data_IF_492332458492
#
_entry.id   IF_492332458492
#
_cell.length_a   1.000
_cell.length_b   1.000
_cell.length_c   1.000
_cell.angle_alpha   90.00
_cell.angle_beta   90.00
_cell.angle_gamma   90.00
#
_symmetry.space_group_name_H-M   'P 1'
#
loop_
_entity.id
_entity.type
_entity.pdbx_description
1 polymer ?
#
# COMPACT_ATOMS: atom_id res chain seq x y z
N UNK A 1 47.09 6.65 13.75
CA UNK A 1 45.79 7.02 13.52
C UNK A 1 45.45 6.74 12.17
N UNK A 2 45.07 5.97 11.79
CA UNK A 2 44.73 5.82 10.29
C UNK A 2 43.58 6.01 10.30
N UNK A 3 42.62 6.84 9.62
CA UNK A 3 41.22 6.93 9.68
C UNK A 3 40.47 5.78 8.34
N UNK A 4 40.26 5.00 9.00
CA UNK A 4 39.36 3.53 7.91
C UNK A 4 38.05 4.26 7.51
N UNK A 5 37.71 5.01 6.26
CA UNK A 5 36.55 5.38 6.17
C UNK A 5 36.31 3.78 4.97
N UNK A 6 34.99 3.32 6.04
CA UNK A 6 34.63 2.23 5.22
C UNK A 6 33.95 3.05 4.28
N UNK A 7 33.76 2.83 3.06
CA UNK A 7 33.20 3.27 1.86
C UNK A 7 31.80 2.17 1.37
N UNK A 8 30.89 2.73 1.84
CA UNK A 8 29.87 2.14 1.97
C UNK A 8 29.24 2.72 0.61
N UNK A 9 29.59 1.41 -0.25
CA UNK A 9 29.27 1.34 -1.89
C UNK A 9 27.59 1.33 -2.10
N UNK A 10 26.68 2.32 -2.27
CA UNK A 10 25.90 1.89 -2.09
C UNK A 10 25.40 1.56 -3.52
N UNK A 11 25.67 0.21 -3.82
CA UNK A 11 24.97 -0.13 -5.15
C UNK A 11 23.42 0.28 -6.18
N UNK A 12 23.59 1.36 -6.48
CA UNK A 12 21.89 1.69 -7.12
C UNK A 12 21.49 0.54 -8.04
N UNK A 13 20.23 0.09 -7.38
CA UNK A 13 19.11 -1.17 -8.41
C UNK A 13 19.89 -0.15 -9.70
N UNK A 14 20.24 -1.13 -10.99
CA UNK A 14 19.67 -1.14 -12.26
C UNK A 14 18.62 -0.42 -12.62
N UNK A 15 18.44 -0.07 -13.34
CA UNK A 15 16.48 0.83 -14.04
C UNK A 15 15.77 -0.46 -14.28
N UNK A 16 16.68 -1.66 -14.66
CA UNK A 16 15.83 -3.28 -14.73
C UNK A 16 15.60 -3.91 -13.70
N UNK A 17 16.51 -3.65 -12.43
CA UNK A 17 15.61 -4.25 -11.33
C UNK A 17 14.78 -3.56 -10.89
N UNK A 18 15.06 -2.55 -10.86
CA UNK A 18 13.72 -1.44 -9.96
C UNK A 18 12.26 -2.05 -10.88
N UNK A 19 12.55 -1.70 -12.40
CA UNK A 19 11.13 -1.88 -13.01
C UNK A 19 10.61 -3.41 -13.13
N UNK A 20 11.38 -4.65 -12.12
CA UNK A 20 11.52 -5.85 -12.01
C UNK A 20 10.28 -5.95 -10.88
N UNK A 21 10.74 -4.98 -9.90
CA UNK A 21 9.94 -4.68 -8.85
C UNK A 21 8.46 -4.38 -8.76
N UNK A 22 8.25 -3.67 -10.02
CA UNK A 22 7.06 -3.53 -9.84
C UNK A 22 5.60 -4.45 -10.75
N UNK A 23 6.68 -5.20 -11.65
CA UNK A 23 5.68 -5.70 -12.43
C UNK A 23 4.67 -6.71 -11.85
N UNK A 24 5.00 -7.34 -10.62
CA UNK A 24 4.70 -8.54 -9.56
C UNK A 24 2.79 -8.18 -8.80
N UNK A 25 3.86 -6.61 -8.06
CA UNK A 25 2.45 -5.66 -7.93
C UNK A 25 1.69 -5.49 -8.41
N UNK A 26 2.08 -5.14 -10.15
CA UNK A 26 0.80 -4.54 -11.02
C UNK A 26 -0.18 -5.55 -11.46
N UNK A 27 0.69 -7.14 -11.51
CA UNK A 27 -0.07 -8.04 -12.33
C UNK A 27 -0.97 -8.53 -10.99
N UNK A 28 -0.95 -8.22 -9.77
CA UNK A 28 -2.01 -8.57 -8.30
C UNK A 28 -2.54 -7.24 -8.25
N UNK A 29 -2.79 -6.16 -8.97
CA UNK A 29 -3.37 -5.24 -8.87
C UNK A 29 -4.69 -5.42 -10.14
N UNK A 30 -4.20 -6.00 -11.15
CA UNK A 30 -4.78 -5.73 -12.35
C UNK A 30 -5.78 -7.41 -12.24
N UNK A 31 -5.48 -7.85 -12.00
CA UNK A 31 -6.22 -9.04 -11.47
C UNK A 31 -7.25 -9.16 -9.94
N UNK A 32 -6.60 -8.27 -9.67
CA UNK A 32 -7.78 -8.07 -8.32
C UNK A 32 -8.76 -6.90 -8.64
N UNK A 33 -8.69 -5.70 -9.83
CA UNK A 33 -9.39 -4.76 -10.58
C UNK A 33 -10.40 -5.94 -11.48
N UNK A 34 -9.93 -6.42 -11.87
CA UNK A 34 -10.68 -7.33 -13.14
C UNK A 34 -11.89 -8.20 -12.38
N UNK A 35 -11.56 -9.15 -11.31
CA UNK A 35 -12.41 -9.63 -10.63
C UNK A 35 -13.43 -8.96 -9.63
N UNK A 36 -12.87 -7.41 -9.08
CA UNK A 36 -13.87 -6.51 -8.42
C UNK A 36 -14.67 -5.67 -9.39
N UNK A 37 -14.21 -5.32 -10.99
CA UNK A 37 -15.43 -5.01 -11.85
C UNK A 37 -16.37 -5.89 -12.34
N UNK A 38 -15.93 -7.45 -12.20
CA UNK A 38 -16.87 -8.32 -12.99
C UNK A 38 -17.83 -8.87 -12.09
N UNK A 39 -17.70 -8.50 -10.64
CA UNK A 39 -18.34 -8.77 -9.51
C UNK A 39 -19.37 -7.86 -9.06
N UNK A 40 -18.53 -6.49 -9.55
CA UNK A 40 -19.84 -5.22 -8.62
C UNK A 40 -20.64 -5.71 -9.09
N UNK A 41 -21.66 -4.87 -8.28
CA UNK A 41 -23.48 -4.43 -8.93
C UNK A 41 -23.31 -3.38 -9.54
N UNK A 42 -24.15 -3.88 -10.91
CA UNK A 42 -24.18 -3.09 -12.28
C UNK A 42 -25.14 -1.52 -11.82
N UNK A 43 -25.81 -1.22 -10.43
CA UNK A 43 -26.64 -0.19 -10.45
C UNK A 43 -25.78 -0.35 -8.91
N UNK A 44 -27.53 0.43 -8.20
CA UNK A 44 -27.40 0.85 -6.40
C UNK A 44 -27.93 -0.53 -5.89
N UNK A 45 -27.46 -0.85 -4.87
CA UNK A 45 -27.53 -1.78 -4.11
C UNK A 45 -28.05 -1.37 -3.05
N UNK A 46 -28.40 -2.02 -1.89
CA UNK A 46 -29.77 -1.91 -0.45
C UNK A 46 -28.59 -1.81 -0.15
N UNK A 47 -28.81 -0.58 1.69
CA UNK A 47 -28.04 -0.61 2.51
C UNK A 47 -27.14 0.48 2.21
N UNK A 48 -25.94 0.48 3.41
CA UNK A 48 -25.15 1.43 3.33
C UNK A 48 -24.21 2.12 1.96
N UNK A 49 -24.82 0.89 0.82
CA UNK A 49 -24.17 1.25 -0.51
C UNK A 49 -24.90 2.38 -1.19
N UNK A 50 -26.42 2.14 -0.78
CA UNK A 50 -27.58 3.58 -1.52
C UNK A 50 -26.96 4.63 -0.96
N UNK A 51 -27.03 4.76 0.82
CA UNK A 51 -26.95 5.76 1.33
C UNK A 51 -25.76 6.85 0.77
N UNK A 52 -24.54 6.14 0.45
CA UNK A 52 -23.01 6.41 0.27
C UNK A 52 -23.26 7.14 -1.22
N UNK A 53 -23.91 6.42 -2.09
CA UNK A 53 -23.97 6.90 -3.45
C UNK A 53 -24.48 7.84 -3.80
N UNK A 54 -25.98 7.59 -2.89
CA UNK A 54 -27.07 8.56 -2.56
C UNK A 54 -26.11 10.09 -2.35
N UNK A 55 -25.55 9.93 -0.74
CA UNK A 55 -24.38 11.01 -0.41
C UNK A 55 -23.96 11.53 -1.25
N UNK A 56 -22.96 10.69 -2.03
CA UNK A 56 -21.82 11.65 -3.52
C UNK A 56 -22.78 11.83 -3.99
N UNK A 57 -24.04 11.62 -4.72
CA UNK A 57 -24.61 12.31 -5.41
C UNK A 57 -24.78 13.92 -5.21
N UNK A 58 -25.15 14.18 -3.92
CA UNK A 58 -25.70 15.19 -3.97
C UNK A 58 -24.66 16.03 -2.88
N UNK A 59 -23.63 15.45 -2.73
CA UNK A 59 -22.71 15.90 -1.61
C UNK A 59 -22.92 16.32 -0.62
N UNK A 60 -23.81 15.11 0.15
CA UNK A 60 -23.90 15.51 1.64
C UNK A 60 -23.38 14.73 2.33
N UNK A 61 -23.53 14.31 3.28
CA UNK A 61 -22.98 13.40 4.82
C UNK A 61 -24.29 11.95 4.89
N UNK A 62 -23.68 10.95 4.65
CA UNK A 62 -24.16 10.14 5.23
C UNK A 62 -24.07 10.18 6.88
N UNK A 63 -25.10 9.15 7.51
CA UNK A 63 -25.17 9.54 8.72
C UNK A 63 -24.22 9.18 9.50
N UNK A 64 -24.03 9.65 11.34
CA UNK A 64 -22.83 9.71 11.89
C UNK A 64 -22.65 8.07 11.93
N UNK A 65 -21.28 8.11 11.99
CA UNK A 65 -19.82 8.95 11.79
C UNK A 65 -19.76 9.12 9.86
N UNK A 66 -19.77 10.43 9.54
CA UNK A 66 -19.74 10.88 8.47
C UNK A 66 -18.17 10.86 7.57
N UNK A 67 -17.93 10.61 6.11
CA UNK A 67 -16.72 10.28 5.08
C UNK A 67 -17.29 11.43 4.45
N UNK A 68 -16.68 12.62 4.31
CA UNK A 68 -16.68 13.73 3.59
C UNK A 68 -15.87 13.45 2.43
N UNK A 69 -14.50 12.86 2.70
CA UNK A 69 -13.75 12.58 1.51
C UNK A 69 -14.55 11.53 0.64
N UNK A 70 -14.56 10.34 1.24
CA UNK A 70 -15.68 9.55 0.29
C UNK A 70 -16.32 10.18 -0.53
N UNK A 71 -17.53 11.37 0.04
CA UNK A 71 -18.39 11.95 -0.96
C UNK A 71 -17.91 12.71 -2.09
N UNK A 72 -16.47 13.24 -1.81
CA UNK A 72 -16.02 14.23 -2.80
C UNK A 72 -15.24 13.03 -3.24
N UNK A 73 -14.88 11.79 -3.32
CA UNK A 73 -14.33 11.15 -4.16
C UNK A 73 -15.80 10.15 -5.37
N UNK A 74 -16.17 10.10 -4.55
CA UNK A 74 -17.69 9.53 -5.40
C UNK A 74 -18.19 10.15 -6.36
N UNK A 75 -18.02 12.41 -6.14
CA UNK A 75 -18.58 12.94 -6.58
C UNK A 75 -17.70 12.96 -8.15
N UNK A 76 -15.88 12.87 -7.41
CA UNK A 76 -15.35 12.92 -8.73
C UNK A 76 -15.86 11.77 -9.50
N UNK A 77 -15.80 10.49 -9.08
CA UNK A 77 -16.18 9.66 -10.24
C UNK A 77 -17.24 9.74 -11.05
N UNK A 78 -18.40 10.09 -10.27
CA UNK A 78 -19.83 10.36 -10.92
C UNK A 78 -19.53 11.45 -11.86
N UNK A 79 -18.41 12.18 -12.28
CA UNK A 79 -18.69 13.15 -13.36
C UNK A 79 -17.95 12.70 -14.41
N UNK A 80 -17.52 11.69 -14.78
CA UNK A 80 -17.04 10.95 -15.63
C UNK A 80 -17.91 10.40 -16.45
N UNK A 81 -17.75 10.88 -17.94
CA UNK A 81 -19.25 11.11 -18.85
C UNK A 81 -18.99 9.75 -19.31
N UNK A 82 -20.74 9.21 -19.33
CA UNK A 82 -20.92 8.45 -19.73
C UNK A 82 -21.18 7.28 -18.91
N UNK A 83 -20.60 7.16 -18.08
CA UNK A 83 -21.35 6.27 -16.13
C UNK A 83 -22.24 6.76 -15.89
N UNK A 84 -23.68 6.19 -15.62
CA UNK A 84 -24.25 5.85 -14.74
C UNK A 84 -23.97 5.91 -12.95
N UNK A 85 -24.09 7.12 -12.35
CA UNK A 85 -23.55 7.73 -11.22
C UNK A 85 -23.78 6.09 -10.33
N UNK A 86 -24.41 5.67 -10.12
CA UNK A 86 -24.11 4.48 -8.97
C UNK A 86 -23.09 3.46 -9.53
N UNK A 87 -23.38 3.42 -11.10
CA UNK A 87 -21.72 1.85 -11.49
C UNK A 87 -20.50 3.00 -11.26
N UNK A 88 -20.44 4.70 -11.50
CA UNK A 88 -19.37 5.41 -11.27
C UNK A 88 -19.16 5.14 -9.66
N UNK A 89 -20.07 4.80 -9.03
CA UNK A 89 -19.75 4.46 -7.12
C UNK A 89 -19.00 3.51 -7.04
N UNK A 90 -20.05 2.10 -7.68
CA UNK A 90 -19.55 0.75 -7.68
C UNK A 90 -17.79 0.81 -8.17
N UNK A 91 -17.86 1.53 -9.09
CA UNK A 91 -16.44 1.34 -10.04
C UNK A 91 -15.17 1.94 -8.97
N UNK A 92 -15.84 3.26 -8.46
CA UNK A 92 -14.27 3.92 -7.13
C UNK A 92 -14.16 2.66 -6.77
N UNK A 93 -15.36 2.42 -5.82
CA UNK A 93 -14.98 1.34 -4.75
C UNK A 93 -13.92 -0.03 -5.42
N UNK A 94 -14.25 -0.27 -6.44
CA UNK A 94 -13.34 -1.60 -7.07
C UNK A 94 -11.82 -1.29 -7.32
N UNK A 95 -11.90 -0.01 -7.70
CA UNK A 95 -10.32 0.43 -8.04
C UNK A 95 -9.66 0.59 -6.90
N UNK A 96 -10.44 1.27 -5.58
CA UNK A 96 -9.74 1.77 -4.12
C UNK A 96 -9.31 0.38 -3.97
N UNK A 97 -10.61 -0.64 -3.82
CA UNK A 97 -9.95 -2.32 -3.27
C UNK A 97 -8.85 -3.03 -3.88
N UNK A 98 -8.89 -2.59 -4.96
CA UNK A 98 -7.64 -3.46 -6.01
C UNK A 98 -6.41 -2.47 -5.62
N UNK A 99 -6.69 -1.62 -5.35
CA UNK A 99 -5.60 -0.44 -4.64
C UNK A 99 -4.62 -1.29 -3.37
N UNK A 100 -5.58 -1.47 -2.62
CA UNK A 100 -5.51 -2.10 -1.17
C UNK A 100 -4.80 -3.38 -0.64
N UNK A 101 -5.59 -4.34 -2.34
CA UNK A 101 -4.78 -5.35 -2.53
C UNK A 101 -3.36 -5.61 -2.99
N UNK A 102 -3.05 -4.10 -3.68
CA UNK A 102 -1.52 -4.09 -4.16
C UNK A 102 -0.51 -4.22 -3.12
N UNK A 103 -1.36 -3.10 -2.31
CA UNK A 103 -0.54 -2.39 -1.59
C UNK A 103 -0.05 -3.04 -0.20
N UNK A 104 -1.43 -4.08 -0.10
CA UNK A 104 -0.98 -5.23 1.01
C UNK A 104 0.12 -6.18 0.40
N UNK A 105 -0.05 -6.79 -0.77
CA UNK A 105 0.71 -7.11 -1.58
C UNK A 105 2.29 -6.35 -1.11
N UNK A 106 2.47 -5.39 -1.16
CA UNK A 106 4.04 -4.92 -1.27
C UNK A 106 4.66 -4.77 0.23
N UNK A 107 3.33 -4.67 0.94
CA UNK A 107 3.30 -4.63 2.46
C UNK A 107 4.22 -5.83 3.14
N UNK A 108 3.47 -7.14 2.93
CA UNK A 108 3.14 -8.36 2.79
C UNK A 108 4.79 -9.15 2.58
N UNK A 109 5.22 -8.56 1.08
CA UNK A 109 7.13 -8.79 0.80
C UNK A 109 7.78 -7.92 1.01
N UNK A 110 7.64 -6.63 1.91
CA UNK A 110 8.14 -6.31 2.53
C UNK A 110 8.40 -6.49 3.91
N UNK A 111 7.62 -6.81 4.44
CA UNK A 111 7.75 -7.79 6.07
C UNK A 111 8.51 -9.49 5.72
N UNK A 112 8.19 -10.14 4.82
CA UNK A 112 8.66 -11.12 3.76
C UNK A 112 10.58 -10.94 3.89
N UNK A 113 11.20 -9.71 3.05
CA UNK A 113 12.24 -9.25 2.69
C UNK A 113 12.87 -8.49 3.81
N UNK A 114 11.92 -7.67 5.07
CA UNK A 114 12.34 -7.29 6.05
C UNK A 114 13.54 -8.75 6.68
N UNK A 115 15.09 -7.94 7.00
CA UNK A 115 15.84 -9.13 7.58
C UNK A 115 16.04 -9.17 8.66
N UNK A 116 14.77 -9.49 9.44
CA UNK A 116 14.35 -9.92 11.12
C UNK A 116 15.39 -11.41 11.31
N UNK A 117 16.60 -11.17 11.69
CA UNK A 117 17.37 -12.15 11.83
C UNK A 117 17.47 -13.27 11.08
N UNK A 118 18.27 -12.36 9.61
CA UNK A 118 19.15 -13.52 8.98
C UNK A 118 20.87 -12.73 9.47
N UNK A 119 20.69 -12.51 10.74
CA UNK A 119 21.96 -12.30 11.22
C UNK A 119 22.49 -12.93 11.94
N UNK A 120 22.09 -14.23 12.44
CA UNK A 120 22.31 -15.54 13.00
C UNK A 120 23.09 -16.70 12.03
N UNK A 121 24.61 -16.50 11.64
CA UNK A 121 25.20 -17.31 11.02
C UNK A 121 25.07 -17.05 9.74
N UNK A 122 26.37 -15.85 8.79
CA UNK A 122 26.94 -15.60 7.71
C UNK A 122 28.42 -14.92 8.18
N UNK A 123 28.42 -14.23 9.24
CA UNK A 123 29.70 -13.83 9.23
C UNK A 123 31.17 -14.25 10.34
N UNK A 124 30.62 -15.51 10.22
CA UNK A 124 32.27 -16.09 10.04
C UNK A 124 33.18 -15.83 9.52
N UNK A 125 33.28 -14.56 8.72
CA UNK A 125 34.77 -14.18 8.10
C UNK A 125 35.80 -13.80 8.75
N UNK A 126 36.48 -14.91 9.45
CA UNK A 126 37.86 -15.35 9.71
C UNK A 126 38.83 -13.69 8.89
N UNK A 127 38.81 -13.03 9.51
CA UNK A 127 40.09 -12.23 8.77
C UNK A 127 40.87 -11.57 10.12
N UNK A 128 41.80 -12.74 10.36
CA UNK A 128 42.99 -12.38 11.16
C UNK A 128 43.84 -11.00 10.01
N UNK A 129 43.32 -9.64 11.16
CA UNK A 129 44.85 -8.90 10.40
C UNK A 129 44.90 -7.93 11.57
N UNK A 130 45.49 -8.10 13.06
CA UNK A 130 46.23 -7.13 14.12
C UNK A 130 44.93 -6.11 14.59
N UNK A 131 44.62 -6.07 15.89
CA UNK A 131 44.81 -5.55 17.03
C UNK A 131 44.47 -4.33 17.12
N UNK A 132 43.51 -3.44 17.87
CA UNK A 132 43.21 -2.59 18.83
C UNK A 132 42.10 -1.52 17.51
N UNK A 133 40.81 -2.01 18.61
CA UNK A 133 40.34 -1.18 19.05
C UNK A 133 38.37 -1.76 18.34
N UNK A 134 37.90 -1.84 19.65
CA UNK A 134 36.45 -1.92 19.71
C UNK A 134 35.70 -0.78 19.68
N UNK A 135 35.24 -0.36 18.44
CA UNK A 135 34.14 0.74 18.62
C UNK A 135 32.88 0.16 18.65
N UNK A 136 32.32 0.11 19.77
CA UNK A 136 30.56 0.25 20.03
C UNK A 136 30.30 0.94 18.64
N UNK A 137 29.30 0.62 17.74
CA UNK A 137 28.56 0.73 16.75
C UNK A 137 27.08 1.09 17.57
N UNK A 138 26.72 2.15 17.68
CA UNK A 138 25.08 2.09 18.35
C UNK A 138 24.82 1.71 16.88
N UNK A 139 24.14 1.04 16.89
CA UNK A 139 23.16 0.55 15.71
C UNK A 139 21.89 1.11 16.26
N UNK A 140 21.74 2.39 15.53
CA UNK A 140 20.67 2.50 15.12
C UNK A 140 19.53 2.06 14.01
N UNK A 141 19.14 0.56 15.12
CA UNK A 141 17.71 -0.68 14.74
C UNK A 141 16.60 0.59 14.58
N UNK A 142 16.96 1.86 15.05
CA UNK A 142 15.88 2.48 14.37
C UNK A 142 15.47 2.10 13.22
N UNK A 143 14.67 1.28 12.43
CA UNK A 143 14.13 0.74 11.67
C UNK A 143 12.40 1.30 12.19
N UNK A 144 12.29 2.73 11.51
CA UNK A 144 11.49 3.65 12.22
C UNK A 144 10.29 2.63 12.25
N UNK A 145 9.71 2.87 13.43
CA UNK A 145 8.03 2.04 13.58
C UNK A 145 7.22 2.95 11.92
N UNK A 146 7.79 4.25 12.23
CA UNK A 146 7.24 4.86 10.65
C UNK A 146 7.22 4.23 9.53
N UNK A 147 8.31 3.56 9.25
CA UNK A 147 8.29 3.17 7.57
C UNK A 147 7.26 1.50 7.48
N UNK A 148 6.62 1.21 8.47
CA UNK A 148 5.84 0.14 8.50
C UNK A 148 4.37 0.50 8.69
N UNK A 149 4.53 1.91 9.52
CA UNK A 149 2.87 2.30 9.96
C UNK A 149 2.39 2.64 9.04
N UNK A 150 3.15 3.51 8.13
CA UNK A 150 2.66 4.35 6.64
C UNK A 150 2.01 3.16 5.67
N UNK A 151 2.67 2.17 5.11
CA UNK A 151 1.77 1.38 4.46
C UNK A 151 0.79 0.68 5.04
N UNK A 152 0.96 0.19 6.18
CA UNK A 152 -0.39 -0.54 6.40
C UNK A 152 -1.44 0.48 6.84
N UNK A 153 -1.30 1.87 7.19
CA UNK A 153 -2.19 3.03 7.57
C UNK A 153 -2.76 3.39 6.33
N UNK A 154 -1.72 2.99 5.07
CA UNK A 154 -2.31 3.56 3.89
C UNK A 154 -3.06 2.27 3.22
N UNK A 155 -3.02 0.85 3.44
CA UNK A 155 -3.50 -0.17 3.17
C UNK A 155 -4.77 -0.51 4.16
N UNK A 156 -5.13 0.17 5.20
CA UNK A 156 -6.50 0.02 5.89
C UNK A 156 -7.23 1.19 5.63
N UNK A 157 -6.57 2.73 4.88
CA UNK A 157 -7.36 3.88 4.57
C UNK A 157 -8.14 3.27 3.41
N UNK A 158 -6.89 2.76 2.63
CA UNK A 158 -7.54 2.09 1.12
C UNK A 158 -8.78 1.06 1.15
N UNK A 159 -8.67 -0.07 1.87
CA UNK A 159 -9.73 -0.90 2.71
C UNK A 159 -10.95 -0.09 3.24
N UNK A 160 -11.02 0.93 4.09
CA UNK A 160 -11.74 1.69 4.02
C UNK A 160 -12.52 2.35 3.12
N UNK A 161 -12.22 2.57 2.31
CA UNK A 161 -12.82 3.26 1.20
C UNK A 161 -13.79 2.43 0.51
N UNK A 162 -13.24 1.22 0.58
CA UNK A 162 -13.50 -0.16 -0.24
C UNK A 162 -15.15 -0.71 0.23
N UNK A 163 -14.61 -0.86 1.67
CA UNK A 163 -16.22 -1.36 2.20
C UNK A 163 -17.54 -0.75 2.36
N UNK A 164 -17.93 0.25 2.19
CA UNK A 164 -19.36 0.85 1.64
C UNK A 164 -19.83 0.14 0.36
N UNK A 165 -19.77 -0.35 -0.13
CA UNK A 165 -19.86 -0.52 -1.62
C UNK A 165 -20.34 -2.19 -1.50
N UNK A 166 -20.03 -3.32 -0.80
CA UNK A 166 -20.64 -4.49 -0.33
C UNK A 166 -21.39 -4.68 0.48
N UNK A 167 -22.15 -3.83 1.17
CA UNK A 167 -23.11 -3.44 2.50
C UNK A 167 -23.89 -2.69 2.29
#
# INVERSE_FOLDING_TARGET
MVKHEADYTYVRPSAMRSLAIWLMPLIVFVGSLILYIRTMAPSLYWGDSAAFASASYILGLPHSPSFPLYTLLGRLFMLIPGLEPAFASNLMSAIFAALAVMMFYMLAKMFIDVPAYKSEVKHFVRQADNEHEMKVIKDESLVGSSFILLPVFVVTALFAVSLPVWL
#
